data_IF_222324125801
#
_entry.id   IF_222324125801
#
_cell.length_a   1.000
_cell.length_b   1.000
_cell.length_c   1.000
_cell.angle_alpha   90.00
_cell.angle_beta   90.00
_cell.angle_gamma   90.00
#
_symmetry.space_group_name_H-M   'P 1'
#
loop_
_entity.id
_entity.type
_entity.pdbx_description
1 polymer ?
#
# COMPACT_ATOMS: atom_id res chain seq x y z
N UNK A 1 -5.88 -40.16 -2.72
CA UNK A 1 -4.48 -40.57 -2.43
C UNK A 1 -3.68 -40.34 -3.26
N UNK A 2 -4.14 -38.86 -4.79
CA UNK A 2 -3.56 -38.77 -5.86
C UNK A 2 -3.38 -36.95 -5.93
N UNK A 3 -3.96 -36.50 -5.22
CA UNK A 3 -4.07 -35.18 -5.05
C UNK A 3 -3.03 -34.66 -4.47
N UNK A 4 -1.53 -35.29 -3.69
CA UNK A 4 -0.43 -34.55 -3.25
C UNK A 4 0.51 -34.85 -4.90
N UNK A 5 0.71 -35.13 -5.49
CA UNK A 5 1.33 -35.25 -7.16
C UNK A 5 1.38 -33.77 -7.50
N UNK A 6 -0.04 -33.02 -7.86
CA UNK A 6 0.03 -32.08 -8.70
C UNK A 6 0.39 -31.28 -7.95
N UNK A 7 1.27 -30.59 -7.08
CA UNK A 7 1.43 -29.67 -6.31
C UNK A 7 3.28 -29.29 -6.68
N UNK A 8 3.59 -31.02 -6.54
CA UNK A 8 5.37 -30.88 -6.70
C UNK A 8 6.24 -30.54 -8.23
N UNK A 9 5.08 -30.12 -9.21
CA UNK A 9 5.86 -29.85 -10.36
C UNK A 9 5.51 -28.31 -11.00
N UNK A 10 5.36 -27.47 -10.36
CA UNK A 10 5.50 -25.99 -10.88
C UNK A 10 6.78 -25.57 -10.93
N UNK A 11 7.52 -25.38 -12.24
CA UNK A 11 8.65 -25.39 -12.62
C UNK A 11 9.44 -24.39 -11.81
N UNK A 12 10.59 -24.62 -11.04
CA UNK A 12 11.21 -23.50 -10.61
C UNK A 12 11.36 -21.95 -10.94
N UNK A 13 11.26 -22.04 -12.65
CA UNK A 13 11.03 -20.74 -12.85
C UNK A 13 9.76 -20.13 -12.48
N UNK A 14 9.08 -20.70 -12.59
CA UNK A 14 7.70 -19.99 -12.09
C UNK A 14 7.00 -19.69 -10.72
N UNK A 15 7.78 -20.64 -9.59
CA UNK A 15 7.97 -20.17 -8.17
C UNK A 15 8.81 -18.95 -7.99
N UNK A 16 9.94 -18.52 -8.72
CA UNK A 16 10.48 -17.34 -8.58
C UNK A 16 9.70 -16.00 -9.27
N UNK A 17 9.39 -16.47 -10.34
CA UNK A 17 8.48 -15.33 -11.09
C UNK A 17 7.18 -14.81 -10.23
N UNK A 18 6.49 -15.58 -9.33
CA UNK A 18 5.65 -15.48 -8.35
C UNK A 18 6.04 -14.97 -7.59
N UNK A 19 7.17 -15.41 -6.25
CA UNK A 19 7.73 -14.48 -5.53
C UNK A 19 8.27 -13.13 -5.58
N UNK A 20 9.31 -12.73 -7.05
CA UNK A 20 9.01 -11.52 -7.14
C UNK A 20 8.24 -10.70 -7.58
N UNK A 21 7.65 -10.81 -8.25
CA UNK A 21 6.25 -10.37 -8.38
C UNK A 21 4.85 -9.88 -7.38
N UNK A 22 4.68 -10.95 -6.16
CA UNK A 22 3.97 -10.55 -5.14
C UNK A 22 4.95 -9.51 -4.52
N UNK A 23 6.41 -9.49 -4.19
CA UNK A 23 7.14 -9.32 -3.63
C UNK A 23 7.60 -7.48 -4.19
N UNK A 24 7.32 -7.04 -5.61
CA UNK A 24 7.34 -5.61 -6.59
C UNK A 24 6.07 -5.08 -5.69
N UNK A 25 4.81 -5.75 -5.58
CA UNK A 25 3.77 -4.91 -5.48
C UNK A 25 4.25 -4.16 -4.34
N UNK A 26 4.46 -4.60 -3.01
CA UNK A 26 4.92 -3.85 -1.89
C UNK A 26 6.11 -3.05 -2.36
N UNK A 27 6.72 -4.06 -2.77
CA UNK A 27 8.09 -2.35 -3.09
C UNK A 27 7.56 -1.16 -4.18
N UNK A 28 6.54 -1.60 -5.03
CA UNK A 28 5.56 0.16 -5.79
C UNK A 28 5.08 0.76 -3.99
N UNK A 29 4.62 -0.04 -3.61
CA UNK A 29 3.89 0.32 -2.34
C UNK A 29 4.66 1.48 -1.12
N UNK A 30 5.91 0.75 -0.96
CA UNK A 30 6.90 1.14 -0.39
C UNK A 30 7.17 2.35 -0.83
N UNK A 31 7.75 2.43 -2.09
CA UNK A 31 8.27 3.83 -2.64
C UNK A 31 7.81 4.93 -2.42
N UNK A 32 6.45 4.43 -2.77
CA UNK A 32 5.41 6.07 -2.24
C UNK A 32 5.13 6.32 -0.92
N UNK A 33 4.77 5.61 -0.33
CA UNK A 33 4.83 5.54 0.91
C UNK A 33 5.32 5.91 1.82
N UNK A 34 6.51 5.29 1.76
CA UNK A 34 7.79 5.87 2.36
C UNK A 34 8.47 7.23 2.06
N UNK A 35 7.98 7.86 0.90
CA UNK A 35 8.70 9.47 0.95
C UNK A 35 7.17 10.21 1.24
N UNK A 36 6.06 9.79 1.59
CA UNK A 36 4.94 10.31 2.18
C UNK A 36 5.34 10.75 3.58
N UNK A 37 5.43 9.05 4.14
CA UNK A 37 5.71 9.43 5.89
C UNK A 37 6.56 10.15 6.02
N UNK A 38 7.52 10.60 5.43
CA UNK A 38 9.31 11.28 6.04
C UNK A 38 9.03 12.49 5.58
N UNK A 39 8.42 12.70 4.69
CA UNK A 39 8.50 14.52 3.55
C UNK A 39 6.59 15.06 3.79
N UNK A 40 6.30 14.58 3.99
CA UNK A 40 4.69 15.40 3.31
C UNK A 40 4.49 16.21 4.27
N UNK A 41 4.53 16.10 5.79
CA UNK A 41 4.40 16.95 7.00
C UNK A 41 4.97 18.17 6.30
N UNK A 42 6.78 18.14 6.67
CA UNK A 42 7.47 18.93 5.88
C UNK A 42 7.11 19.63 4.66
N UNK A 43 6.32 18.91 3.88
CA UNK A 43 6.47 19.66 2.77
C UNK A 43 5.49 20.61 2.42
N UNK A 44 4.23 20.01 3.28
CA UNK A 44 3.26 21.13 3.44
C UNK A 44 2.87 22.08 4.49
N UNK A 45 4.16 22.05 5.51
CA UNK A 45 4.27 23.01 6.38
C UNK A 45 5.21 24.19 5.99
N UNK A 46 6.67 23.58 5.49
CA UNK A 46 7.92 24.43 5.50
C UNK A 46 7.87 25.05 3.79
N UNK A 47 7.18 23.80 2.66
CA UNK A 47 7.46 24.44 1.59
C UNK A 47 5.85 25.30 1.07
N UNK A 48 4.75 24.44 1.54
CA UNK A 48 3.79 24.90 0.95
C UNK A 48 2.90 26.27 1.91
N UNK A 49 3.83 25.63 2.97
CA UNK A 49 3.29 27.17 4.30
C UNK A 49 1.90 26.94 4.66
N UNK A 50 1.50 25.62 4.93
CA UNK A 50 -0.24 25.23 5.33
C UNK A 50 0.41 25.83 6.75
N UNK A 51 -0.70 25.38 7.59
CA UNK A 51 -0.47 25.47 8.73
C UNK A 51 -0.64 24.23 9.97
N UNK A 52 0.21 24.34 10.34
CA UNK A 52 1.03 22.49 11.07
C UNK A 52 -0.46 21.77 11.71
N UNK A 53 -1.61 22.83 12.21
CA UNK A 53 -2.93 22.36 13.24
C UNK A 53 -3.73 21.86 11.93
N UNK A 54 -3.63 22.61 10.50
CA UNK A 54 -5.02 22.01 9.86
C UNK A 54 -4.35 21.12 9.39
N UNK A 55 -3.09 20.88 8.75
CA UNK A 55 -2.42 19.60 8.63
C UNK A 55 -2.40 18.56 9.89
N UNK A 56 -2.17 18.32 10.99
CA UNK A 56 -2.83 17.34 11.73
C UNK A 56 -4.52 16.48 11.75
N UNK A 57 -5.06 17.76 11.76
CA UNK A 57 -6.31 17.51 11.57
C UNK A 57 -7.22 16.84 10.17
N UNK A 58 -6.13 17.34 9.11
CA UNK A 58 -6.13 16.58 8.37
C UNK A 58 -5.71 14.88 8.16
N UNK A 59 -4.36 14.99 8.75
CA UNK A 59 -3.97 13.47 8.82
C UNK A 59 -5.07 12.50 9.84
N UNK A 60 -5.67 13.07 10.68
CA UNK A 60 -6.59 13.05 11.89
C UNK A 60 -7.98 12.03 11.21
N UNK A 61 -8.32 13.32 10.40
CA UNK A 61 -9.60 12.66 9.82
C UNK A 61 -9.40 11.38 8.35
N UNK A 62 -8.11 11.70 7.95
CA UNK A 62 -7.86 10.51 7.13
C UNK A 62 -7.73 9.13 7.77
N UNK A 63 -7.38 8.98 8.76
CA UNK A 63 -7.13 8.21 9.39
C UNK A 63 -9.14 7.10 10.13
N UNK A 64 -9.92 8.11 9.72
CA UNK A 64 -10.98 7.90 10.01
C UNK A 64 -11.70 7.11 8.54
N UNK A 65 -11.60 7.87 7.76
CA UNK A 65 -11.95 7.58 6.65
C UNK A 65 -10.96 6.23 5.80
N UNK A 66 -9.41 5.93 6.31
CA UNK A 66 -9.21 4.49 6.01
C UNK A 66 -9.43 3.72 6.72
N UNK A 67 -10.26 3.80 8.08
CA UNK A 67 -10.36 2.33 8.51
C UNK A 67 -12.31 2.34 7.90
N UNK A 68 -12.67 2.76 7.18
CA UNK A 68 -13.80 2.92 7.07
C UNK A 68 -13.54 2.36 5.44
N UNK A 69 -12.95 2.72 4.53
CA UNK A 69 -12.38 2.42 2.88
C UNK A 69 -11.43 1.23 2.73
N UNK A 70 -11.19 0.47 4.17
CA UNK A 70 -10.44 -0.28 4.33
C UNK A 70 -11.41 -1.41 4.12
N UNK A 71 -12.62 -1.87 4.87
CA UNK A 71 -13.88 -2.23 5.12
C UNK A 71 -14.48 -2.72 3.47
N UNK A 72 -14.72 -1.41 2.97
CA UNK A 72 -15.40 -1.45 1.90
C UNK A 72 -14.42 -2.09 0.55
N UNK A 73 -13.32 -1.62 0.54
CA UNK A 73 -12.45 -2.41 -0.70
C UNK A 73 -12.12 -3.98 0.00
N UNK A 74 -11.95 -3.61 1.11
CA UNK A 74 -12.04 -5.47 1.28
C UNK A 74 -13.40 -6.47 0.86
N UNK A 75 -13.92 -5.69 1.43
CA UNK A 75 -15.60 -6.26 0.55
C UNK A 75 -15.99 -6.39 -1.08
N UNK A 76 -15.17 -5.20 -1.37
CA UNK A 76 -15.30 -5.24 -3.46
C UNK A 76 -14.57 -6.19 -3.70
N UNK A 77 -13.32 -6.47 -2.95
CA UNK A 77 -12.49 -7.34 -3.18
C UNK A 77 -12.97 -8.86 -2.96
N UNK A 78 -13.36 -9.39 -2.14
CA UNK A 78 -13.99 -10.38 -2.12
C UNK A 78 -15.11 -10.96 -2.90
N UNK A 79 -15.88 -9.35 -3.29
CA UNK A 79 -17.46 -9.41 -4.81
C UNK A 79 -16.58 -9.92 -6.07
N UNK A 80 -15.52 -9.76 -6.22
CA UNK A 80 -14.70 -8.98 -7.21
C UNK A 80 -15.08 -10.33 -7.98
N UNK A 81 -15.09 -10.85 -9.15
CA UNK A 81 -14.91 -12.24 -10.17
C UNK A 81 -14.81 -11.48 -11.50
N UNK A 82 -13.47 -12.05 -11.59
CA UNK A 82 -12.94 -11.67 -12.84
C UNK A 82 -12.16 -13.07 -13.71
N UNK A 83 -11.88 -13.15 -14.98
CA UNK A 83 -10.73 -13.86 -15.56
C UNK A 83 -9.71 -13.89 -14.95
N UNK A 84 -9.33 -12.90 -14.11
CA UNK A 84 -7.89 -12.85 -13.69
C UNK A 84 -7.78 -13.09 -12.18
N UNK A 85 -8.48 -13.63 -11.85
CA UNK A 85 -8.79 -13.52 -10.21
C UNK A 85 -9.35 -12.26 -9.74
N UNK A 86 -9.60 -12.34 -8.40
CA UNK A 86 -9.84 -11.74 -7.40
C UNK A 86 -9.10 -10.25 -7.08
N UNK A 87 -7.84 -10.42 -7.03
CA UNK A 87 -6.98 -9.70 -6.50
C UNK A 87 -6.03 -9.16 -7.16
N UNK A 88 -5.85 -9.30 -8.40
CA UNK A 88 -5.02 -8.81 -10.22
C UNK A 88 -5.86 -8.05 -10.36
N UNK A 89 -6.75 -7.38 -11.08
CA UNK A 89 -7.37 -6.66 -11.35
C UNK A 89 -6.58 -5.23 -10.96
N UNK A 90 -7.19 -5.24 -9.70
CA UNK A 90 -6.48 -4.17 -8.72
C UNK A 90 -5.55 -3.52 -8.66
N UNK A 91 -4.87 -4.43 -9.03
CA UNK A 91 -3.32 -3.70 -9.11
C UNK A 91 -2.92 -3.32 -10.58
N UNK A 92 -3.86 -3.56 -12.13
CA UNK A 92 -3.85 -3.13 -12.95
C UNK A 92 -4.41 -1.76 -13.04
N UNK A 93 -5.93 -1.50 -12.72
CA UNK A 93 -6.44 -0.42 -12.46
C UNK A 93 -6.18 0.55 -11.24
N UNK A 94 -5.71 0.23 -10.42
CA UNK A 94 -4.75 0.78 -9.39
C UNK A 94 -3.85 1.14 -9.46
N UNK A 95 -3.06 0.52 -10.48
CA UNK A 95 -1.45 1.49 -10.48
C UNK A 95 -1.36 3.03 -10.68
N UNK A 96 -1.88 3.34 -11.85
CA UNK A 96 -2.37 4.75 -12.68
C UNK A 96 -2.45 5.60 -11.92
N UNK A 97 -4.29 5.52 -11.37
CA UNK A 97 -4.56 6.29 -10.01
C UNK A 97 -3.81 6.79 -8.97
N UNK A 98 -3.23 5.51 -8.32
CA UNK A 98 -2.26 5.93 -7.02
C UNK A 98 -1.19 6.37 -7.47
N UNK A 99 -0.37 6.02 -8.55
CA UNK A 99 0.84 7.03 -9.08
C UNK A 99 0.76 8.48 -9.15
N UNK A 100 -0.54 9.00 -9.74
CA UNK A 100 -1.07 10.26 -10.14
C UNK A 100 -1.75 10.91 -8.89
N UNK A 101 -2.36 9.76 -7.95
CA UNK A 101 -2.78 10.50 -6.66
C UNK A 101 -1.50 11.45 -6.19
N UNK A 102 -0.41 10.35 -5.99
CA UNK A 102 0.74 10.51 -5.39
C UNK A 102 1.42 12.00 -5.57
N UNK A 103 1.81 11.72 -6.93
CA UNK A 103 1.94 13.01 -7.67
C UNK A 103 0.97 14.24 -7.65
N UNK A 104 -0.27 14.21 -7.46
CA UNK A 104 -0.90 15.30 -6.89
C UNK A 104 -0.17 15.80 -5.85
N UNK A 105 -0.68 14.84 -4.53
CA UNK A 105 -0.29 15.16 -3.37
C UNK A 105 1.13 16.06 -3.10
N UNK A 106 1.94 16.31 -3.89
CA UNK A 106 3.16 16.86 -3.47
C UNK A 106 3.63 18.10 -4.91
N UNK A 107 2.13 18.09 -5.65
CA UNK A 107 1.66 19.38 -6.66
C UNK A 107 0.79 20.50 -6.72
N UNK A 108 1.15 21.21 -5.32
CA UNK A 108 0.29 22.14 -4.93
C UNK A 108 0.10 23.38 -5.68
N UNK A 109 -0.75 23.59 -6.47
CA UNK A 109 -0.85 24.93 -7.06
C UNK A 109 -0.41 26.27 -6.64
N UNK A 110 -0.37 27.63 -7.41
CA UNK A 110 0.26 28.73 -6.89
C UNK A 110 -1.43 29.19 -6.38
N UNK A 111 -2.08 29.14 -5.28
CA UNK A 111 -3.69 29.69 -4.81
C UNK A 111 -3.48 30.26 -3.99
N UNK A 112 -5.23 30.96 -3.49
CA UNK A 112 -4.88 31.26 -2.20
C UNK A 112 -4.86 30.32 -0.99
N UNK A 113 -4.69 31.06 0.14
CA UNK A 113 -4.78 29.72 1.44
C UNK A 113 -5.37 28.72 1.67
N UNK A 114 -6.39 29.19 1.55
CA UNK A 114 -7.32 28.64 1.49
C UNK A 114 -7.99 27.62 0.48
N UNK A 115 -7.32 27.76 -0.15
CA UNK A 115 -7.89 27.10 -1.64
C UNK A 115 -6.47 25.75 -1.96
N UNK A 116 -5.18 26.18 -1.45
CA UNK A 116 -4.18 24.88 -0.98
C UNK A 116 -4.44 24.13 -0.09
N UNK A 117 -5.15 24.41 1.21
CA UNK A 117 -5.54 23.38 2.27
C UNK A 117 -6.72 22.82 1.91
N UNK A 118 -7.28 23.20 1.17
CA UNK A 118 -8.74 22.48 0.54
C UNK A 118 -7.87 21.37 -0.31
N UNK A 119 -7.30 21.83 -1.40
CA UNK A 119 -6.31 20.87 -2.35
C UNK A 119 -5.95 19.55 -1.48
N UNK A 120 -4.22 20.42 -0.35
CA UNK A 120 -4.04 19.29 0.01
C UNK A 120 -4.96 18.43 0.51
N UNK A 121 -6.17 18.57 1.29
CA UNK A 121 -6.99 17.25 2.17
C UNK A 121 -7.82 16.70 0.88
N UNK A 122 -8.27 17.29 -0.49
CA UNK A 122 -8.42 16.59 -1.28
C UNK A 122 -7.60 15.01 -1.99
N UNK A 123 -6.31 15.56 -2.13
CA UNK A 123 -5.72 15.04 -2.87
C UNK A 123 -4.71 13.76 -1.92
N UNK A 124 -4.36 14.16 -1.13
CA UNK A 124 -4.69 13.37 0.63
C UNK A 124 -5.52 12.11 0.82
N UNK A 125 -6.95 12.55 0.62
CA UNK A 125 -7.93 11.63 0.79
C UNK A 125 -8.02 10.63 -0.22
N UNK A 126 -7.97 11.44 -1.34
CA UNK A 126 -7.63 10.32 -2.76
C UNK A 126 -6.27 9.27 -2.69
N UNK A 127 -5.50 9.96 -2.38
CA UNK A 127 -4.29 9.31 -2.23
C UNK A 127 -4.37 8.24 -1.15
N UNK A 128 -5.17 8.53 0.01
CA UNK A 128 -4.95 7.41 0.97
C UNK A 128 -6.01 6.23 0.77
N UNK A 129 -7.46 6.74 -0.19
CA UNK A 129 -8.01 5.58 -0.92
C UNK A 129 -7.60 4.76 -1.78
N UNK A 130 -6.74 5.85 -2.48
CA UNK A 130 -5.83 4.92 -3.78
C UNK A 130 -5.20 4.05 -3.25
N UNK A 131 -3.98 4.45 -2.46
CA UNK A 131 -3.23 2.84 -1.24
C UNK A 131 -4.13 2.10 -0.84
N UNK A 132 -4.94 2.53 -0.18
CA UNK A 132 -6.43 1.53 0.42
C UNK A 132 -6.04 0.46 -1.01
N UNK A 133 -7.04 0.88 -2.28
CA UNK A 133 -7.39 0.00 -3.08
C UNK A 133 -5.62 -0.50 -3.64
N UNK A 134 -4.39 -0.30 -3.74
CA UNK A 134 -3.64 -1.20 -4.02
C UNK A 134 -3.79 -2.35 -3.13
N UNK A 135 -3.07 -1.96 -1.25
CA UNK A 135 -2.51 -2.68 -0.68
C UNK A 135 -3.58 -3.34 0.05
N UNK A 136 -4.84 -3.57 -0.08
CA UNK A 136 -5.96 -4.46 0.41
C UNK A 136 -5.65 -5.58 -0.39
N UNK A 137 -5.64 -5.39 -1.88
CA UNK A 137 -5.36 -7.07 -2.63
C UNK A 137 -4.41 -7.39 -2.79
N UNK A 138 -2.95 -6.46 -2.77
CA UNK A 138 -1.86 -7.21 -2.26
C UNK A 138 -1.65 -8.17 -0.74
N UNK A 139 -2.34 -7.75 1.01
CA UNK A 139 -2.67 -8.29 1.32
C UNK A 139 -3.28 -9.48 1.64
N UNK A 140 -4.63 -9.32 0.82
CA UNK A 140 -5.49 -10.86 0.63
C UNK A 140 -5.19 -11.59 -0.23
N UNK A 141 -3.84 -11.31 -1.02
CA UNK A 141 -3.75 -12.17 -2.78
C UNK A 141 -2.87 -13.72 -2.00
N UNK A 142 -2.15 -13.15 -1.19
CA UNK A 142 -1.38 -14.69 -0.63
C UNK A 142 -1.54 -16.05 -0.31
N UNK A 143 -3.01 -15.80 0.13
CA UNK A 143 -3.72 -17.82 0.08
C UNK A 143 -3.73 -18.02 -1.20
N UNK A 144 -4.44 -16.92 -1.70
CA UNK A 144 -4.83 -17.32 -3.49
C UNK A 144 -3.67 -18.17 -3.99
N UNK A 145 -2.38 -17.55 -3.73
CA UNK A 145 -1.16 -17.81 -4.37
C UNK A 145 -0.61 -19.25 -4.52
N UNK A 146 -0.54 -19.65 -3.11
CA UNK A 146 -0.28 -21.37 -3.11
C UNK A 146 -1.02 -21.93 -1.48
N UNK A 147 -1.44 -23.16 -1.65
CA UNK A 147 -1.58 -24.12 -0.77
C UNK A 147 -0.50 -24.30 0.13
N UNK A 148 0.70 -24.38 0.13
CA UNK A 148 1.92 -24.68 0.84
C UNK A 148 2.15 -23.69 1.88
N UNK A 149 2.23 -23.79 3.36
CA UNK A 149 2.14 -23.27 4.05
C UNK A 149 3.98 -22.58 4.49
N UNK A 150 5.11 -23.56 3.54
CA UNK A 150 6.33 -23.18 3.36
C UNK A 150 6.71 -22.42 2.72
N UNK A 151 5.71 -22.20 1.18
CA UNK A 151 5.80 -21.73 0.25
C UNK A 151 5.49 -20.18 0.65
N UNK A 152 3.82 -19.89 1.44
CA UNK A 152 3.28 -18.97 1.89
C UNK A 152 4.32 -18.23 2.53
N UNK A 153 5.50 -18.85 3.55
CA UNK A 153 5.87 -17.89 4.45
C UNK A 153 7.24 -17.45 3.35
N UNK A 154 7.66 -18.37 2.18
CA UNK A 154 9.00 -17.79 1.05
C UNK A 154 8.55 -16.31 1.18
N UNK A 155 7.12 -16.80 -0.12
CA UNK A 155 6.05 -15.78 -0.25
C UNK A 155 6.28 -13.88 0.59
N UNK A 156 5.98 -14.34 1.90
CA UNK A 156 6.36 -13.09 2.88
C UNK A 156 7.14 -12.64 3.28
N UNK A 157 8.38 -13.34 3.03
CA UNK A 157 9.53 -12.79 3.35
C UNK A 157 10.21 -12.46 2.03
N UNK A 158 9.71 -12.43 0.93
CA UNK A 158 10.12 -12.02 -0.54
C UNK A 158 9.28 -10.40 -0.28
N UNK A 159 7.87 -10.65 0.28
CA UNK A 159 7.36 -9.55 0.03
C UNK A 159 7.99 -8.54 0.84
N UNK A 160 8.46 -8.85 1.94
CA UNK A 160 9.02 -7.97 3.25
C UNK A 160 10.23 -7.63 3.17
N UNK A 161 11.11 -8.12 2.26
CA UNK A 161 12.88 -7.78 1.54
C UNK A 161 12.11 -6.99 0.85
N UNK A 162 11.30 -6.71 -0.14
CA UNK A 162 11.68 -5.96 -1.53
C UNK A 162 10.81 -4.25 -1.01
N UNK A 163 9.69 -4.71 0.49
CA UNK A 163 9.59 -3.67 1.36
C UNK A 163 10.46 -2.91 1.91
N UNK A 164 11.23 -3.16 2.26
CA UNK A 164 12.23 -2.96 3.57
C UNK A 164 13.75 -2.70 2.08
N UNK A 165 13.44 -2.80 0.83
CA UNK A 165 14.76 -2.57 0.30
C UNK A 165 14.29 -0.73 -0.80
N UNK A 166 12.60 -1.14 -0.72
CA UNK A 166 12.11 0.09 -1.54
C UNK A 166 12.45 1.42 -0.36
N UNK A 167 11.76 0.75 0.65
CA UNK A 167 11.56 2.03 2.14
C UNK A 167 13.08 2.92 2.64
N UNK A 168 13.75 1.66 2.18
CA UNK A 168 15.60 2.01 2.29
C UNK A 168 15.88 3.03 1.02
N UNK A 169 15.78 2.14 0.26
CA UNK A 169 16.42 3.18 -1.41
C UNK A 169 15.44 5.08 -1.08
N UNK A 170 14.22 4.66 -0.80
CA UNK A 170 13.65 6.58 -0.60
C UNK A 170 14.41 7.22 0.27
N UNK A 171 14.80 6.67 1.40
CA UNK A 171 15.45 7.19 2.73
C UNK A 171 16.19 7.37 1.97
N UNK A 172 17.28 6.68 1.84
CA UNK A 172 18.67 7.22 0.91
C UNK A 172 18.73 8.43 0.23
N UNK A 173 17.95 8.34 -0.62
CA UNK A 173 17.90 8.70 -1.82
C UNK A 173 16.88 9.96 -2.35
N UNK A 174 15.74 9.96 -1.42
CA UNK A 174 14.69 11.43 -1.56
C UNK A 174 15.03 12.77 -1.74
N UNK A 175 15.64 13.05 -0.41
CA UNK A 175 16.47 14.28 -0.17
C UNK A 175 17.19 14.83 -1.19
N UNK A 176 18.64 14.15 -1.58
CA UNK A 176 19.38 14.16 -2.11
C UNK A 176 18.77 14.67 -3.81
N UNK A 177 17.44 13.67 -4.47
CA UNK A 177 17.16 14.00 -5.30
C UNK A 177 16.04 14.68 -5.62
N UNK A 178 15.70 15.34 -4.20
CA UNK A 178 14.73 16.77 -4.32
C UNK A 178 15.68 17.92 -4.66
N UNK A 179 16.52 17.72 -3.81
CA UNK A 179 17.90 18.79 -4.19
C UNK A 179 18.49 19.17 -5.31
N UNK A 180 18.57 18.13 -6.09
CA UNK A 180 19.52 17.89 -7.64
C UNK A 180 18.15 18.50 -8.48
N UNK A 181 17.09 17.99 -8.65
CA UNK A 181 16.04 18.17 -9.51
C UNK A 181 15.59 19.17 -9.26
N UNK A 182 15.31 19.49 -8.02
CA UNK A 182 14.61 21.09 -7.86
C UNK A 182 15.55 22.33 -8.08
N UNK A 183 16.72 22.24 -8.15
CA UNK A 183 17.38 23.25 -8.45
C UNK A 183 17.61 24.22 -7.38
N UNK A 184 16.83 24.31 -6.46
CA UNK A 184 16.48 25.64 -5.64
C UNK A 184 15.57 25.69 -5.19
N UNK A 185 14.43 25.18 -5.76
CA UNK A 185 12.88 25.34 -5.93
C UNK A 185 12.92 23.89 -5.25
N UNK A 186 12.40 23.93 -3.71
CA UNK A 186 12.05 22.52 -3.04
C UNK A 186 10.65 21.70 -3.75
N UNK A 187 9.71 22.64 -3.94
CA UNK A 187 8.57 22.37 -4.48
C UNK A 187 8.41 21.98 -5.49
N UNK A 188 9.37 22.04 -6.73
CA UNK A 188 9.76 21.41 -8.03
C UNK A 188 10.30 19.97 -8.00
N UNK A 189 11.56 20.31 -7.17
CA UNK A 189 11.88 19.10 -6.42
C UNK A 189 10.98 17.97 -6.24
N UNK A 190 10.31 17.92 -5.39
CA UNK A 190 9.26 16.89 -4.60
C UNK A 190 8.41 16.43 -5.76
N UNK A 191 7.92 17.69 -6.47
CA UNK A 191 6.83 17.14 -7.64
C UNK A 191 7.60 16.50 -8.54
N UNK A 192 8.76 16.23 -9.17
CA UNK A 192 9.49 15.14 -9.86
C UNK A 192 10.11 13.86 -9.56
N UNK A 193 10.38 14.17 -8.36
CA UNK A 193 10.87 12.68 -7.43
C UNK A 193 9.68 12.03 -7.59
N UNK A 194 8.45 12.53 -6.73
CA UNK A 194 6.94 11.69 -6.89
C UNK A 194 6.83 11.53 -8.23
N UNK A 195 7.09 12.09 -9.43
CA UNK A 195 6.87 11.61 -10.39
C UNK A 195 7.23 10.68 -10.85
N UNK A 196 8.82 10.26 -10.59
CA UNK A 196 9.75 9.50 -10.98
C UNK A 196 9.06 8.30 -10.08
N UNK A 197 9.25 8.44 -8.92
CA UNK A 197 8.72 6.67 -8.17
C UNK A 197 7.15 6.53 -8.30
N UNK A 198 6.66 7.41 -8.30
CA UNK A 198 4.81 7.19 -9.41
C UNK A 198 4.99 6.54 -10.34
N UNK A 199 5.95 6.83 -11.23
CA UNK A 199 6.36 6.19 -12.42
C UNK A 199 7.02 4.52 -12.60
N UNK A 200 8.05 4.87 -11.98
CA UNK A 200 8.35 3.09 -10.70
C UNK A 200 7.52 1.89 -10.51
N UNK A 201 7.09 2.75 -9.50
CA UNK A 201 5.88 2.17 -8.72
C UNK A 201 4.94 1.99 -9.60
N UNK A 202 3.75 2.66 -10.32
CA UNK A 202 2.97 2.37 -11.78
C UNK A 202 3.80 0.84 -12.02
N UNK A 203 5.09 0.64 -13.14
CA UNK A 203 5.81 -0.39 -13.51
C UNK A 203 5.72 -1.26 -12.47
N UNK A 204 6.25 -1.45 -11.46
CA UNK A 204 6.35 -2.70 -10.46
C UNK A 204 4.65 -3.02 -10.58
N UNK A 205 3.73 -2.68 -10.35
CA UNK A 205 2.38 -2.68 -10.52
C UNK A 205 2.22 -3.66 -10.94
N UNK A 206 2.25 -3.28 -12.65
CA UNK A 206 1.85 -3.97 -13.56
C UNK A 206 2.87 -5.42 -14.00
N UNK A 207 4.16 -5.01 -13.62
CA UNK A 207 5.00 -6.50 -13.34
C UNK A 207 4.07 -7.37 -12.54
N UNK A 208 3.51 -6.75 -11.19
CA UNK A 208 2.93 -7.89 -10.06
C UNK A 208 2.09 -8.50 -11.20
N UNK A 209 1.00 -7.64 -11.41
CA UNK A 209 -0.51 -8.41 -12.33
C UNK A 209 0.19 -9.09 -13.31
N UNK A 210 1.45 -8.90 -14.12
CA UNK A 210 1.90 -10.04 -14.87
C UNK A 210 2.47 -11.43 -14.38
N UNK A 211 3.26 -11.07 -13.56
CA UNK A 211 4.29 -12.46 -12.93
C UNK A 211 3.60 -12.85 -11.70
N UNK A 212 2.12 -12.53 -11.30
CA UNK A 212 1.69 -13.17 -9.95
C UNK A 212 0.47 -14.03 -11.10
N UNK A 213 0.43 -15.40 -10.33
CA UNK A 213 -0.83 -16.03 -10.94
C UNK A 213 -1.66 -16.48 -9.50
N UNK A 214 -3.12 -15.94 -9.67
CA UNK A 214 -4.37 -16.57 -8.37
C UNK A 214 -4.27 -17.88 -8.63
N UNK A 215 -4.49 -19.16 -8.19
CA UNK A 215 -5.45 -20.04 -7.95
C UNK A 215 -6.76 -20.13 -7.29
N UNK A 216 -7.44 -20.68 -8.79
CA UNK A 216 -9.00 -20.33 -8.76
C UNK A 216 -9.75 -21.55 -7.77
N UNK A 217 -8.81 -22.25 -6.43
CA UNK A 217 -9.25 -23.37 -6.09
C UNK A 217 -10.21 -22.85 -4.81
N UNK A 218 -10.34 -21.53 -5.04
CA UNK A 218 -11.52 -21.39 -3.59
C UNK A 218 -12.45 -20.57 -4.35
N UNK A 219 -13.10 -21.16 -5.44
CA UNK A 219 -14.00 -20.48 -5.93
C UNK A 219 -15.53 -20.73 -5.64
N UNK A 220 -15.77 -22.00 -4.30
CA UNK A 220 -16.94 -22.58 -3.92
C UNK A 220 -17.19 -22.11 -2.57
N UNK A 221 -16.39 -20.74 -1.90
CA UNK A 221 -16.55 -19.89 -0.60
C UNK A 221 -17.56 -18.86 -0.37
N UNK A 222 -18.53 -19.58 -0.05
CA UNK A 222 -19.81 -18.55 -0.20
C UNK A 222 -19.22 -17.11 0.26
N UNK A 223 -19.33 -15.88 -0.18
CA UNK A 223 -18.70 -15.12 0.15
C UNK A 223 -20.01 -14.48 1.67
N UNK A 224 -18.79 -14.47 2.90
CA UNK A 224 -19.95 -14.05 3.88
C UNK A 224 -20.89 -13.12 3.98
N UNK A 225 -21.43 -12.42 4.68
CA UNK A 225 -21.82 -11.25 4.59
C UNK A 225 -21.13 -10.77 6.30
N UNK A 226 -21.17 -9.02 5.61
CA UNK A 226 -20.33 -8.02 6.31
C UNK A 226 -20.46 -8.31 7.64
N UNK A 227 -22.07 -8.39 8.39
CA UNK A 227 -22.39 -8.97 9.53
C UNK A 227 -21.72 -9.88 10.08
N UNK A 228 -21.75 -11.08 9.22
CA UNK A 228 -21.35 -12.37 9.42
C UNK A 228 -19.87 -12.45 9.86
N UNK A 229 -19.04 -11.59 8.65
CA UNK A 229 -17.63 -11.29 9.25
C UNK A 229 -17.36 -10.89 10.53
N UNK A 230 -18.10 -9.88 10.99
CA UNK A 230 -17.67 -9.12 12.09
C UNK A 230 -18.28 -9.82 13.57
N UNK A 231 -19.34 -10.84 13.30
CA UNK A 231 -19.21 -11.33 14.60
C UNK A 231 -18.35 -12.59 14.63
N UNK A 232 -18.19 -13.43 13.20
CA UNK A 232 -17.53 -13.93 13.77
C UNK A 232 -15.66 -13.95 14.39
N UNK A 233 -15.60 -12.47 13.74
CA UNK A 233 -14.08 -11.33 14.34
C UNK A 233 -14.27 -11.69 15.94
N UNK A 234 -15.19 -11.20 16.37
CA UNK A 234 -16.29 -11.17 17.48
C UNK A 234 -15.88 -12.41 18.87
N UNK A 235 -16.12 -13.51 17.96
CA UNK A 235 -15.97 -15.15 18.59
C UNK A 235 -14.46 -15.76 18.48
N UNK A 236 -13.81 -15.23 17.66
CA UNK A 236 -12.29 -15.47 17.46
C UNK A 236 -11.63 -14.79 18.64
N UNK A 237 -11.02 -15.53 19.25
CA UNK A 237 -10.34 -15.52 20.52
C UNK A 237 -8.71 -15.33 19.92
N UNK A 238 -7.93 -16.22 19.14
CA UNK A 238 -6.61 -15.89 18.86
C UNK A 238 -6.73 -15.08 18.01
N UNK A 239 -7.91 -14.42 17.09
CA UNK A 239 -7.95 -13.17 16.57
C UNK A 239 -7.97 -11.84 17.54
N UNK A 240 -8.72 -11.84 18.71
CA UNK A 240 -8.60 -10.83 19.52
C UNK A 240 -7.19 -10.51 20.03
N UNK A 241 -6.56 -11.53 21.15
CA UNK A 241 -5.14 -11.77 21.30
C UNK A 241 -4.38 -11.07 20.57
N UNK A 242 -3.90 -11.45 19.38
CA UNK A 242 -3.38 -10.83 17.99
C UNK A 242 -3.06 -9.77 17.64
N UNK A 243 -4.83 -9.11 17.56
CA UNK A 243 -5.30 -7.85 17.44
C UNK A 243 -4.32 -7.08 18.83
N UNK A 244 -4.63 -7.31 19.98
CA UNK A 244 -4.13 -6.80 20.98
C UNK A 244 -2.63 -6.46 21.22
N UNK A 245 -1.81 -7.35 20.68
CA UNK A 245 -0.82 -7.52 21.07
C UNK A 245 -0.03 -6.80 19.64
N UNK A 246 -0.44 -6.53 18.31
CA UNK A 246 -0.69 -5.74 17.46
C UNK A 246 -0.66 -4.06 18.20
N UNK A 247 -1.58 -4.07 18.71
CA UNK A 247 -1.97 -2.63 18.95
C UNK A 247 -0.51 -2.16 19.75
N UNK A 248 -0.22 -2.76 21.24
CA UNK A 248 0.85 -2.49 21.65
C UNK A 248 1.81 -2.39 21.21
N UNK A 249 2.47 -3.35 20.28
CA UNK A 249 4.03 -3.46 19.83
C UNK A 249 3.61 -2.17 18.60
N UNK A 250 2.69 -1.85 17.81
CA UNK A 250 2.64 -0.33 17.50
C UNK A 250 2.80 1.08 18.03
N UNK A 251 1.92 1.31 19.20
CA UNK A 251 1.69 1.92 20.48
C UNK A 251 3.44 2.06 21.18
N UNK A 252 4.00 1.09 21.41
CA UNK A 252 5.66 1.36 21.19
C UNK A 252 6.44 2.11 20.74
N UNK A 253 6.01 1.66 19.60
CA UNK A 253 6.83 1.71 18.23
C UNK A 253 6.67 3.11 18.28
N UNK A 254 5.52 3.94 18.12
CA UNK A 254 5.22 5.14 17.92
C UNK A 254 5.93 5.99 19.22
N UNK A 255 5.41 5.28 20.29
CA UNK A 255 6.20 6.30 21.30
C UNK A 255 7.68 6.24 21.37
N UNK A 256 8.27 5.21 20.91
CA UNK A 256 9.68 5.19 20.80
C UNK A 256 10.44 6.19 19.99
N UNK A 257 9.53 5.94 18.19
CA UNK A 257 10.08 7.23 17.85
C UNK A 257 10.13 8.60 18.04
N UNK A 258 9.00 8.77 18.92
CA UNK A 258 8.38 10.40 19.23
C UNK A 258 9.30 10.67 20.12
N UNK A 259 10.11 9.86 20.80
CA UNK A 259 11.02 10.05 22.48
C UNK A 259 12.64 10.20 21.31
N UNK A 260 12.62 9.83 20.20
CA UNK A 260 14.22 9.93 19.97
C UNK A 260 13.93 10.99 18.72
N UNK A 261 12.81 12.22 18.63
CA UNK A 261 12.64 13.27 18.19
C UNK A 261 13.11 14.51 19.44
#
# INVERSE_FOLDING_TARGET
MDQRKSVGMLSKGFLYRQRLGYGLGDFACNLIWQIISLYLLYFYTDVVHLGAKSIAVMFMICRVIDAITDVLVGFAIDKTKTRWGKSRPWFLFGAVPFAVAAFLAFSVPDISPDGKLLYAYATYIFLSFMYTVVNIPLASILPTLTDDMNERTVLATWRKFLAFLGSSIVSATALTLVQVTGRGNEALGFRIVMGMFGIVGCVCFFLTFFLVRENNLQENIKSATLKEMIMSLGKNTPWKVFAINIMFMWTGYFLQSSALV
#
